data_IF_866315554186
#
_entry.id   IF_866315554186
#
_cell.length_a   1.000
_cell.length_b   1.000
_cell.length_c   1.000
_cell.angle_alpha   90.00
_cell.angle_beta   90.00
_cell.angle_gamma   90.00
#
_symmetry.space_group_name_H-M   'P 1'
#
loop_
_entity.id
_entity.type
_entity.pdbx_description
1 polymer ?
#
# COMPACT_ATOMS: atom_id res chain seq x y z
N UNK A 1 -17.78 -2.86 -10.44
CA UNK A 1 -19.41 -3.76 -10.99
C UNK A 1 -19.36 -5.09 -9.27
N UNK A 2 -20.71 -5.27 -9.49
CA UNK A 2 -20.34 -5.95 -8.02
C UNK A 2 -21.07 -7.48 -8.94
N UNK A 3 -20.15 -8.63 -8.25
CA UNK A 3 -20.30 -9.77 -9.08
C UNK A 3 -20.88 -10.74 -7.52
N UNK A 4 -22.38 -11.32 -8.75
CA UNK A 4 -23.42 -11.80 -7.79
C UNK A 4 -22.84 -13.26 -8.62
N UNK A 5 -22.75 -14.57 -7.25
CA UNK A 5 -22.72 -16.12 -7.63
C UNK A 5 -24.21 -16.78 -6.56
N UNK A 6 -24.51 -17.35 -7.57
CA UNK A 6 -25.55 -18.58 -7.24
C UNK A 6 -25.12 -20.32 -7.21
N UNK A 7 -25.70 -20.61 -5.69
CA UNK A 7 -25.13 -22.17 -6.11
C UNK A 7 -26.16 -23.07 -6.53
N UNK A 8 -27.16 -22.65 -7.32
CA UNK A 8 -28.12 -23.45 -8.22
C UNK A 8 -27.09 -23.41 -9.52
N UNK A 9 -26.90 -22.33 -9.79
CA UNK A 9 -25.71 -22.28 -11.47
C UNK A 9 -24.81 -23.65 -11.40
N UNK A 10 -25.08 -24.29 -12.56
CA UNK A 10 -23.70 -24.79 -12.99
C UNK A 10 -22.39 -25.02 -13.22
N UNK A 11 -22.16 -23.89 -13.17
CA UNK A 11 -20.87 -23.50 -13.23
C UNK A 11 -20.73 -22.49 -11.85
N UNK A 12 -20.81 -22.93 -10.66
CA UNK A 12 -21.04 -22.23 -9.70
C UNK A 12 -19.44 -22.13 -9.05
N UNK A 13 -19.11 -23.44 -9.04
CA UNK A 13 -17.70 -24.48 -8.23
C UNK A 13 -16.75 -23.57 -9.21
N UNK A 14 -16.83 -23.09 -10.44
CA UNK A 14 -15.77 -22.84 -11.41
C UNK A 14 -15.78 -21.53 -11.07
N UNK A 15 -16.82 -20.50 -11.18
CA UNK A 15 -16.79 -19.12 -10.87
C UNK A 15 -16.36 -18.74 -9.56
N UNK A 16 -16.63 -19.59 -8.64
CA UNK A 16 -16.40 -19.46 -7.02
C UNK A 16 -14.80 -19.83 -6.94
N UNK A 17 -14.48 -20.34 -7.31
CA UNK A 17 -12.75 -20.78 -7.12
C UNK A 17 -12.00 -19.76 -8.12
N UNK A 18 -12.70 -19.20 -8.61
CA UNK A 18 -11.76 -17.88 -9.66
C UNK A 18 -11.79 -16.58 -8.67
N UNK A 19 -12.87 -16.63 -8.24
CA UNK A 19 -13.14 -15.24 -7.63
C UNK A 19 -12.14 -15.80 -6.19
N UNK A 20 -12.15 -16.62 -5.50
CA UNK A 20 -11.65 -16.89 -4.22
C UNK A 20 -9.88 -16.34 -5.20
N UNK A 21 -9.48 -17.20 -6.19
CA UNK A 21 -7.69 -17.01 -6.93
C UNK A 21 -7.80 -15.65 -6.91
N UNK A 22 -8.53 -15.09 -7.51
CA UNK A 22 -8.16 -13.65 -7.39
C UNK A 22 -8.22 -12.76 -6.29
N UNK A 23 -8.87 -13.19 -4.83
CA UNK A 23 -8.83 -12.50 -3.90
C UNK A 23 -7.48 -12.87 -3.14
N UNK A 24 -6.59 -13.48 -3.87
CA UNK A 24 -5.27 -14.03 -3.30
C UNK A 24 -4.46 -13.59 -3.65
N UNK A 25 -4.27 -13.46 -5.31
CA UNK A 25 -3.34 -13.09 -5.92
C UNK A 25 -3.19 -11.08 -5.66
N UNK A 26 -4.33 -10.52 -5.33
CA UNK A 26 -3.87 -9.48 -4.85
C UNK A 26 -3.35 -9.72 -3.80
N UNK A 27 -3.63 -10.12 -2.82
CA UNK A 27 -2.85 -10.31 -1.65
C UNK A 27 -1.29 -10.84 -1.77
N UNK A 28 -0.89 -11.90 -2.68
CA UNK A 28 0.57 -11.92 -3.24
C UNK A 28 1.51 -10.30 -3.76
N UNK A 29 0.43 -9.96 -4.59
CA UNK A 29 1.54 -8.91 -4.99
C UNK A 29 1.53 -7.57 -4.19
N UNK A 30 0.54 -7.62 -3.66
CA UNK A 30 0.89 -6.36 -2.28
C UNK A 30 2.05 -7.15 -1.06
N UNK A 31 2.21 -8.41 -0.66
CA UNK A 31 3.68 -9.31 -0.13
C UNK A 31 4.39 -9.18 -0.48
N UNK A 32 4.97 -9.17 -2.03
CA UNK A 32 5.92 -9.08 -2.56
C UNK A 32 6.27 -7.88 -2.93
N UNK A 33 5.52 -6.26 -3.08
CA UNK A 33 5.82 -5.41 -3.00
C UNK A 33 6.08 -4.84 -1.45
N UNK A 34 5.56 -5.18 -0.51
CA UNK A 34 5.67 -4.76 0.78
C UNK A 34 7.43 -5.28 1.08
N UNK A 35 7.42 -7.00 1.18
CA UNK A 35 9.06 -7.01 1.22
C UNK A 35 10.02 -6.27 0.11
N UNK A 36 9.55 -5.94 -0.60
CA UNK A 36 10.73 -4.97 -1.57
C UNK A 36 11.06 -3.56 -1.14
N UNK A 37 10.06 -2.91 -0.44
CA UNK A 37 10.22 -1.99 0.36
C UNK A 37 11.13 -2.51 1.58
N UNK A 38 10.73 -3.04 2.35
CA UNK A 38 11.24 -3.53 3.50
C UNK A 38 13.15 -3.81 3.18
N UNK A 39 13.05 -5.13 2.43
CA UNK A 39 14.70 -5.18 2.12
C UNK A 39 15.18 -3.65 1.55
N UNK A 40 15.17 -2.77 0.54
CA UNK A 40 15.48 -1.61 0.21
C UNK A 40 15.70 -0.58 1.33
N UNK A 41 14.70 -0.09 2.17
CA UNK A 41 15.38 0.33 3.41
C UNK A 41 16.16 -0.45 4.40
N UNK A 42 16.43 -1.39 4.51
CA UNK A 42 17.62 -2.01 5.26
C UNK A 42 18.70 -2.05 4.29
N UNK A 43 18.21 -2.12 3.01
CA UNK A 43 19.48 -2.37 2.54
C UNK A 43 20.17 -0.26 2.36
N UNK A 44 19.17 0.50 2.31
CA UNK A 44 19.56 2.28 1.86
C UNK A 44 18.99 2.78 2.95
N UNK A 45 18.27 2.95 3.55
CA UNK A 45 18.14 3.51 4.38
C UNK A 45 17.30 4.75 4.16
N UNK A 46 17.30 5.64 4.63
CA UNK A 46 16.71 6.89 4.17
C UNK A 46 16.97 7.19 2.70
N UNK A 47 17.52 6.68 1.63
CA UNK A 47 17.53 6.95 0.70
C UNK A 47 16.11 6.47 -0.40
N UNK A 48 15.82 5.19 -0.01
CA UNK A 48 14.80 4.26 -0.12
C UNK A 48 13.63 4.97 0.45
N UNK A 49 13.97 5.38 1.60
CA UNK A 49 12.74 6.51 2.25
C UNK A 49 11.99 7.23 1.30
N UNK A 50 13.35 8.77 1.29
CA UNK A 50 12.72 9.28 0.23
C UNK A 50 12.19 9.08 -1.02
N UNK A 51 12.60 7.51 -1.72
CA UNK A 51 12.11 7.66 -3.09
C UNK A 51 11.16 7.04 -3.27
N UNK A 52 10.04 6.23 -1.84
CA UNK A 52 8.81 5.69 -1.49
C UNK A 52 7.85 6.55 -1.19
N UNK A 53 8.67 7.50 -0.59
CA UNK A 53 7.40 9.00 0.29
C UNK A 53 7.30 9.36 -1.37
N UNK A 54 7.97 10.17 -2.47
CA UNK A 54 7.91 10.45 -3.50
C UNK A 54 6.88 9.94 -4.35
N UNK A 55 7.40 8.44 -4.21
CA UNK A 55 6.43 7.78 -5.27
C UNK A 55 4.91 7.56 -4.94
N UNK A 56 4.54 7.36 -3.58
CA UNK A 56 2.78 7.02 -2.55
C UNK A 56 2.41 8.15 -2.21
N UNK A 57 3.27 9.07 -1.39
CA UNK A 57 2.44 10.54 -1.06
C UNK A 57 2.64 11.43 -1.81
N UNK A 58 3.47 11.72 -2.97
CA UNK A 58 3.82 12.71 -3.58
C UNK A 58 4.28 13.70 -3.12
N UNK A 59 4.71 13.43 -1.89
CA UNK A 59 6.01 14.56 -0.99
C UNK A 59 7.43 14.08 -0.86
N UNK A 60 8.08 15.49 -1.19
CA UNK A 60 9.60 15.07 -1.27
C UNK A 60 10.17 15.79 -0.19
N UNK A 61 10.79 14.95 0.66
CA UNK A 61 11.58 14.83 1.90
C UNK A 61 12.94 15.74 2.00
N UNK A 62 13.18 16.21 0.38
CA UNK A 62 14.76 17.08 0.54
C UNK A 62 13.84 18.56 0.63
N UNK A 63 12.65 18.80 0.25
CA UNK A 63 12.27 20.28 0.62
C UNK A 63 11.59 20.12 1.67
N UNK A 64 11.26 19.14 2.82
CA UNK A 64 10.40 19.41 3.46
C UNK A 64 10.37 18.04 4.66
N UNK A 65 11.41 18.47 5.73
CA UNK A 65 11.87 17.35 6.49
C UNK A 65 10.31 16.28 6.80
N UNK A 66 10.80 15.22 6.84
CA UNK A 66 10.19 14.20 7.49
C UNK A 66 9.40 14.30 9.21
N UNK A 67 10.62 14.54 9.88
CA UNK A 67 10.52 14.78 11.21
C UNK A 67 9.07 16.49 11.32
N UNK A 68 8.37 16.06 11.59
CA UNK A 68 7.29 17.11 11.75
C UNK A 68 7.78 18.46 13.31
N UNK A 69 8.53 19.01 12.75
CA UNK A 69 9.30 20.29 14.32
C UNK A 69 7.79 20.39 14.98
N UNK A 70 8.13 20.85 16.39
CA UNK A 70 7.77 20.63 17.38
C UNK A 70 6.88 21.98 17.30
N UNK A 71 6.83 23.13 17.17
CA UNK A 71 6.61 24.43 16.75
C UNK A 71 4.96 24.26 15.83
N UNK A 72 5.34 23.64 14.27
CA UNK A 72 4.11 23.17 13.80
C UNK A 72 2.87 22.27 14.22
N UNK A 73 3.69 21.46 15.24
CA UNK A 73 2.74 20.95 15.83
C UNK A 73 1.62 21.74 17.11
N UNK A 74 2.41 22.52 18.05
CA UNK A 74 1.71 24.19 18.51
C UNK A 74 0.79 24.72 17.71
N UNK A 75 1.50 24.94 16.54
CA UNK A 75 0.92 26.02 15.47
C UNK A 75 -0.61 25.64 14.98
N UNK A 76 -0.97 23.80 15.00
CA UNK A 76 -1.90 23.58 14.55
C UNK A 76 -3.07 23.28 15.66
N UNK A 77 -2.30 23.47 17.30
CA UNK A 77 -3.44 23.38 18.50
C UNK A 77 -4.08 24.75 18.18
N UNK A 78 -3.06 25.42 17.88
CA UNK A 78 -3.84 27.14 18.40
C UNK A 78 -4.84 27.61 17.23
N UNK A 79 -5.07 27.03 16.05
CA UNK A 79 -5.88 27.17 14.88
C UNK A 79 -6.79 26.88 14.77
#
# INVERSE_FOLDING_TARGET
MVQRLTTADADFEIRFRAFLEAKREVSRDVEAAVRAILDAVCERGDEALHDYTRKFDRFDPAELPLRVPAEEIEAAFAA
#
